data_IF_584642372176
#
_entry.id   IF_584642372176
#
_cell.length_a   1.000
_cell.length_b   1.000
_cell.length_c   1.000
_cell.angle_alpha   90.00
_cell.angle_beta   90.00
_cell.angle_gamma   90.00
#
_symmetry.space_group_name_H-M   'P 1'
#
loop_
_entity.id
_entity.type
_entity.pdbx_description
1 polymer ?
#
# COMPACT_ATOMS: atom_id res chain seq x y z
N UNK A 1 11.90 41.50 7.73
CA UNK A 1 10.75 40.27 7.79
C UNK A 1 11.54 39.32 7.11
N UNK A 2 11.19 37.90 7.23
CA UNK A 2 11.16 36.71 6.50
C UNK A 2 10.15 36.15 5.69
N UNK A 3 10.40 35.92 4.48
CA UNK A 3 9.06 35.68 3.63
C UNK A 3 8.82 34.45 4.19
N UNK A 4 7.25 34.38 4.73
CA UNK A 4 6.58 33.34 4.74
C UNK A 4 6.78 32.48 3.79
N UNK A 5 6.73 30.97 3.90
CA UNK A 5 6.90 29.69 3.63
C UNK A 5 5.75 29.04 2.53
N UNK A 6 5.42 28.74 1.50
CA UNK A 6 4.50 28.20 1.10
C UNK A 6 3.25 26.99 2.53
N UNK A 7 4.07 26.37 2.86
CA UNK A 7 3.52 25.65 4.24
C UNK A 7 2.89 26.57 5.05
N UNK A 8 4.04 27.87 5.95
CA UNK A 8 3.23 28.34 6.26
C UNK A 8 2.04 29.41 6.06
N UNK A 9 1.63 29.77 4.56
CA UNK A 9 1.03 30.61 3.89
C UNK A 9 -0.35 29.61 3.68
N UNK A 10 -0.15 28.37 3.85
CA UNK A 10 -1.40 27.57 3.48
C UNK A 10 -2.07 27.04 4.95
N UNK A 11 -1.30 27.72 6.17
CA UNK A 11 -1.79 27.00 6.95
C UNK A 11 -1.70 25.53 7.53
N UNK A 12 -0.86 25.14 6.99
CA UNK A 12 -0.67 23.40 6.95
C UNK A 12 -0.35 22.67 8.25
N UNK A 13 -0.45 23.70 9.29
CA UNK A 13 0.14 23.20 10.44
C UNK A 13 -1.53 22.99 11.40
N UNK A 14 -1.79 23.65 10.69
CA UNK A 14 -3.70 24.00 11.10
C UNK A 14 -4.56 22.49 10.77
N UNK A 15 -4.34 22.07 9.56
CA UNK A 15 -4.68 21.11 8.70
C UNK A 15 -3.82 19.62 8.49
N UNK A 16 -3.28 19.58 9.97
CA UNK A 16 -2.67 17.76 9.68
C UNK A 16 -3.40 16.99 10.09
N UNK A 17 -4.55 17.38 11.09
CA UNK A 17 -5.75 16.52 11.36
C UNK A 17 -6.42 16.02 10.08
N UNK A 18 -6.68 17.06 9.33
CA UNK A 18 -7.53 16.40 7.66
C UNK A 18 -6.41 15.66 6.86
N UNK A 19 -5.15 16.54 7.05
CA UNK A 19 -4.17 15.23 6.20
C UNK A 19 -4.37 14.04 6.72
N UNK A 20 -4.30 13.87 8.16
CA UNK A 20 -4.07 12.08 8.76
C UNK A 20 -5.24 11.85 8.20
N UNK A 21 -6.67 12.69 8.39
CA UNK A 21 -8.38 12.02 8.14
C UNK A 21 -8.42 11.06 6.55
N UNK A 22 -7.90 12.49 5.97
CA UNK A 22 -7.68 11.80 4.63
C UNK A 22 -6.63 10.35 3.76
N UNK A 23 -5.42 10.66 4.85
CA UNK A 23 -4.72 9.62 4.74
C UNK A 23 -5.30 8.18 4.73
N UNK A 24 -6.05 8.04 6.16
CA UNK A 24 -7.21 7.19 6.79
C UNK A 24 -7.94 6.63 5.86
N UNK A 25 -8.74 7.56 5.19
CA UNK A 25 -9.61 7.34 4.64
C UNK A 25 -9.35 6.30 2.86
N UNK A 26 -7.68 6.18 3.19
CA UNK A 26 -7.17 5.85 1.93
C UNK A 26 -6.65 6.91 1.04
N UNK A 27 -6.86 8.22 0.65
CA UNK A 27 -6.50 9.01 -0.53
C UNK A 27 -4.85 9.03 -0.42
N UNK A 28 -4.76 8.97 -2.14
CA UNK A 28 -3.41 9.25 -2.52
C UNK A 28 -2.54 10.25 -1.77
N UNK A 29 -1.43 10.46 -2.23
CA UNK A 29 -0.11 11.86 -1.78
C UNK A 29 -1.29 12.16 -3.22
N UNK A 30 -1.47 12.10 -4.21
CA UNK A 30 -1.56 13.01 -5.29
C UNK A 30 -3.06 13.69 -4.96
N UNK A 31 -4.16 12.97 -4.42
CA UNK A 31 -5.26 13.28 -4.11
C UNK A 31 -5.20 14.21 -3.07
N UNK A 32 -4.24 14.10 -1.84
CA UNK A 32 -4.08 15.24 -1.00
C UNK A 32 -3.23 16.05 -1.14
N UNK A 33 -2.37 15.88 -1.88
CA UNK A 33 -1.30 17.35 -2.60
C UNK A 33 -2.96 18.47 -3.36
N UNK A 34 -3.86 17.17 -3.94
CA UNK A 34 -4.96 18.26 -4.74
C UNK A 34 -5.57 18.51 -3.60
N UNK A 35 -5.67 18.16 -2.51
CA UNK A 35 -6.94 18.77 -1.63
C UNK A 35 -6.05 20.26 -0.99
N UNK A 36 -5.04 19.81 -0.78
CA UNK A 36 -4.06 21.09 -0.32
C UNK A 36 -4.20 22.29 -1.46
N UNK A 37 -3.94 22.20 -2.66
CA UNK A 37 -4.21 22.68 -3.67
C UNK A 37 -2.52 22.97 -4.16
N UNK A 38 -1.87 21.84 -3.84
CA UNK A 38 0.07 22.04 -4.32
C UNK A 38 -0.21 20.84 -4.66
N UNK A 39 1.53 20.86 -5.86
CA UNK A 39 1.97 19.82 -6.41
C UNK A 39 2.25 18.33 -5.63
N UNK A 40 2.20 17.04 -6.30
CA UNK A 40 2.88 16.12 -5.44
C UNK A 40 4.13 16.56 -5.33
N UNK A 41 5.03 16.91 -5.65
CA UNK A 41 6.66 17.20 -5.65
C UNK A 41 6.43 18.07 -4.40
N UNK A 42 5.63 19.14 -4.04
CA UNK A 42 5.61 19.82 -2.64
C UNK A 42 5.21 19.54 -1.71
N UNK A 43 4.15 18.01 -1.89
CA UNK A 43 3.79 17.08 -0.36
C UNK A 43 5.01 16.15 -0.47
N UNK A 44 5.77 15.55 -1.20
CA UNK A 44 6.82 14.57 -1.33
C UNK A 44 8.21 15.50 0.10
N UNK A 45 8.09 17.06 -0.39
CA UNK A 45 9.26 18.03 0.07
C UNK A 45 8.96 18.26 1.35
N UNK A 46 7.40 18.37 1.49
CA UNK A 46 7.05 18.42 3.38
C UNK A 46 7.30 17.13 3.63
N UNK A 47 6.79 15.64 3.29
CA UNK A 47 7.39 14.92 3.81
C UNK A 47 8.30 14.76 4.43
N UNK A 48 9.59 15.13 3.59
CA UNK A 48 11.04 14.46 4.02
C UNK A 48 11.72 16.11 4.95
N UNK A 49 10.95 17.24 5.00
CA UNK A 49 11.33 18.28 5.80
C UNK A 49 10.64 18.50 6.82
N UNK A 50 9.30 18.26 6.66
CA UNK A 50 8.43 18.29 8.16
C UNK A 50 8.32 17.06 9.02
N UNK A 51 8.47 16.80 9.87
CA UNK A 51 8.44 15.71 10.84
C UNK A 51 6.98 15.65 10.97
N UNK A 52 6.35 16.49 11.61
CA UNK A 52 4.72 16.61 12.07
C UNK A 52 3.76 16.34 11.23
N UNK A 53 4.00 16.93 9.55
CA UNK A 53 3.44 16.82 8.03
C UNK A 53 3.63 15.12 7.98
N UNK A 54 4.88 14.73 8.43
CA UNK A 54 5.65 12.85 7.75
C UNK A 54 4.52 12.32 9.02
N UNK A 55 4.65 12.47 10.27
CA UNK A 55 4.18 11.67 11.84
C UNK A 55 2.22 11.97 11.18
N UNK A 56 1.85 12.68 10.74
CA UNK A 56 -0.06 12.84 10.34
C UNK A 56 -0.17 11.69 9.26
N UNK A 57 0.79 12.29 7.97
CA UNK A 57 0.92 10.88 7.01
C UNK A 57 0.66 9.62 7.61
N UNK A 58 2.02 8.89 8.10
CA UNK A 58 2.17 7.52 9.01
C UNK A 58 0.75 7.48 9.72
N UNK A 59 0.69 7.97 10.62
CA UNK A 59 -0.46 7.70 11.41
C UNK A 59 -1.48 7.24 10.79
N UNK A 60 -2.01 8.19 9.59
CA UNK A 60 -3.37 7.83 8.68
C UNK A 60 -2.89 6.64 8.29
N UNK A 61 -2.00 6.94 7.77
CA UNK A 61 -1.48 5.30 6.76
C UNK A 61 -1.68 3.84 7.48
N UNK A 62 -1.42 3.93 8.92
CA UNK A 62 -1.33 2.67 9.77
C UNK A 62 -2.63 2.38 9.45
N UNK A 63 -3.62 3.41 10.35
CA UNK A 63 -5.14 3.15 10.05
C UNK A 63 -5.73 1.91 9.06
N UNK A 64 -4.96 2.67 8.01
CA UNK A 64 -5.70 2.66 6.44
C UNK A 64 -5.47 0.58 5.98
N UNK A 65 -3.93 0.85 6.18
CA UNK A 65 -3.17 -0.92 5.91
C UNK A 65 -3.94 -1.25 6.88
N UNK A 66 -3.88 -1.22 8.39
CA UNK A 66 -4.68 -1.98 9.57
C UNK A 66 -5.88 -2.89 8.72
N UNK A 67 -6.47 -1.50 8.58
CA UNK A 67 -8.62 -2.06 7.93
C UNK A 67 -8.21 -3.05 6.17
N UNK A 68 -7.58 -2.45 5.94
CA UNK A 68 -6.71 -3.55 4.38
C UNK A 68 -6.45 -4.83 4.85
N UNK A 69 -5.68 -4.99 6.02
CA UNK A 69 -5.06 -6.36 6.42
C UNK A 69 -6.50 -7.27 6.99
N UNK A 70 -6.94 -6.71 7.92
CA UNK A 70 -8.35 -7.09 9.04
C UNK A 70 -8.86 -7.52 7.38
N UNK A 71 -9.41 -6.66 6.53
CA UNK A 71 -10.21 -6.85 4.95
C UNK A 71 -9.98 -8.01 4.69
N UNK A 72 -8.88 -8.67 4.20
CA UNK A 72 -7.64 -9.64 3.87
C UNK A 72 -7.52 -11.01 4.90
N UNK A 73 -7.63 -10.04 5.65
CA UNK A 73 -7.84 -12.00 6.69
C UNK A 73 -9.47 -12.69 6.82
N UNK A 74 -10.32 -11.08 6.96
CA UNK A 74 -11.73 -11.83 6.84
C UNK A 74 -11.97 -12.45 5.62
N UNK A 75 -11.35 -12.22 4.32
CA UNK A 75 -11.56 -12.60 2.93
C UNK A 75 -11.02 -13.96 3.09
N UNK A 76 -9.86 -14.33 3.84
CA UNK A 76 -8.84 -15.32 3.73
C UNK A 76 -9.59 -16.43 4.53
N UNK A 77 -10.35 -15.96 5.69
CA UNK A 77 -10.93 -17.18 6.70
C UNK A 77 -12.21 -17.47 6.40
N UNK A 78 -13.43 -16.52 5.68
CA UNK A 78 -14.49 -16.54 5.97
C UNK A 78 -14.96 -15.96 7.46
N UNK A 79 -16.22 -15.42 6.97
CA UNK A 79 -16.93 -14.74 8.67
C UNK A 79 -18.16 -14.40 8.10
N UNK A 80 -19.14 -14.33 9.52
CA UNK A 80 -20.25 -14.31 9.54
C UNK A 80 -20.46 -12.96 9.00
N UNK A 81 -21.62 -12.34 8.76
CA UNK A 81 -22.79 -11.13 8.37
C UNK A 81 -23.85 -10.95 8.56
N UNK A 82 -24.58 -10.04 8.73
CA UNK A 82 -26.17 -9.45 8.66
C UNK A 82 -26.58 -8.73 7.69
N UNK A 83 -27.28 -9.48 6.59
CA UNK A 83 -28.01 -8.53 5.67
C UNK A 83 -29.31 -8.65 6.11
N UNK A 84 -30.21 -7.30 5.77
CA UNK A 84 -31.54 -7.38 5.60
C UNK A 84 -32.13 -7.57 4.53
N UNK A 85 -33.37 -8.54 4.72
CA UNK A 85 -34.20 -9.18 3.53
C UNK A 85 -35.58 -9.29 4.11
N UNK A 86 -36.28 -8.91 2.80
CA UNK A 86 -37.88 -8.16 3.00
C UNK A 86 -38.36 -9.61 2.80
N UNK A 87 -39.33 -10.47 3.51
CA UNK A 87 -40.22 -11.89 3.50
C UNK A 87 -41.14 -11.52 2.64
N UNK A 88 -41.89 -12.85 2.48
CA UNK A 88 -43.18 -12.48 1.37
C UNK A 88 -44.22 -11.75 2.11
N UNK A 89 -44.59 -11.32 3.25
CA UNK A 89 -45.42 -10.94 4.09
C UNK A 89 -44.93 -9.19 4.13
N UNK A 90 -43.59 -8.56 3.83
CA UNK A 90 -43.30 -7.34 3.45
C UNK A 90 -42.62 -7.04 4.38
N UNK A 91 -42.31 -7.78 5.59
CA UNK A 91 -41.31 -7.66 6.76
C UNK A 91 -40.11 -7.52 6.86
N UNK A 92 -39.04 -6.84 7.05
CA UNK A 92 -37.75 -6.31 7.02
C UNK A 92 -37.49 -7.00 8.50
N UNK A 93 -36.47 -8.30 7.68
CA UNK A 93 -35.85 -8.90 8.82
C UNK A 93 -34.63 -9.25 8.79
N UNK A 94 -33.96 -9.42 9.28
CA UNK A 94 -31.99 -9.52 9.96
C UNK A 94 -31.78 -11.11 9.82
N UNK A 95 -30.80 -11.41 8.18
CA UNK A 95 -30.81 -12.71 8.53
C UNK A 95 -29.20 -12.67 8.64
N UNK A 96 -28.63 -13.62 9.59
CA UNK A 96 -27.07 -14.21 9.52
C UNK A 96 -26.69 -14.79 8.51
N UNK A 97 -25.99 -14.45 7.37
CA UNK A 97 -25.37 -15.02 6.65
C UNK A 97 -23.87 -15.43 6.61
N UNK A 98 -23.45 -16.54 5.92
CA UNK A 98 -21.88 -16.73 6.09
C UNK A 98 -21.03 -16.39 4.55
N UNK A 99 -19.84 -15.32 4.51
CA UNK A 99 -19.19 -15.61 3.43
C UNK A 99 -17.87 -16.14 3.35
N UNK A 100 -18.06 -17.58 2.55
CA UNK A 100 -16.89 -18.51 2.32
C UNK A 100 -15.49 -18.00 2.48
N UNK A 101 -14.62 -18.74 2.73
CA UNK A 101 -13.15 -18.08 2.54
C UNK A 101 -12.74 -17.76 1.17
N UNK A 102 -12.15 -17.18 0.18
CA UNK A 102 -11.68 -16.81 -0.37
C UNK A 102 -9.91 -17.37 -1.06
N UNK A 103 -10.09 -18.62 -1.92
CA UNK A 103 -8.87 -19.25 -2.20
C UNK A 103 -7.42 -18.30 -2.43
N UNK A 104 -7.94 -17.65 -3.33
CA UNK A 104 -6.59 -16.69 -3.77
C UNK A 104 -6.20 -15.44 -3.11
N UNK A 105 -7.24 -15.10 -1.93
CA UNK A 105 -6.94 -14.43 -0.76
C UNK A 105 -6.04 -14.88 0.47
N UNK A 106 -6.50 -16.19 0.39
CA UNK A 106 -5.89 -16.91 1.56
C UNK A 106 -4.25 -17.92 1.28
N UNK A 107 -4.27 -17.65 -0.04
CA UNK A 107 -2.85 -18.08 -0.93
C UNK A 107 -1.97 -17.04 -0.75
N UNK A 108 -2.85 -15.66 -1.26
CA UNK A 108 -1.46 -14.06 -1.04
C UNK A 108 -1.60 -14.41 0.56
N UNK A 109 -2.13 -14.49 1.64
CA UNK A 109 -2.14 -14.22 2.72
C UNK A 109 -1.22 -15.01 3.50
N UNK A 110 -0.91 -16.53 3.29
CA UNK A 110 0.23 -17.85 3.32
C UNK A 110 1.14 -17.32 2.81
N UNK A 111 1.09 -17.17 1.63
CA UNK A 111 2.87 -16.80 1.05
C UNK A 111 3.64 -15.61 1.66
N UNK A 112 2.98 -14.71 2.22
CA UNK A 112 3.45 -13.35 2.16
C UNK A 112 3.37 -13.31 3.88
N UNK A 113 2.72 -13.92 4.61
CA UNK A 113 3.13 -14.02 6.07
C UNK A 113 3.78 -15.26 6.76
N UNK A 114 3.77 -16.31 5.91
CA UNK A 114 4.08 -17.75 6.15
C UNK A 114 5.57 -18.17 4.72
N UNK A 115 6.12 -16.83 3.99
CA UNK A 115 6.93 -17.63 3.24
C UNK A 115 8.04 -18.44 3.05
N UNK A 116 8.40 -19.05 4.77
CA UNK A 116 9.28 -19.95 4.60
C UNK A 116 8.76 -21.18 4.36
N UNK A 117 7.95 -21.35 4.56
CA UNK A 117 6.32 -22.92 4.13
C UNK A 117 5.90 -22.66 3.20
N UNK A 118 5.29 -21.40 2.36
CA UNK A 118 4.22 -20.82 1.48
C UNK A 118 4.74 -20.69 -0.01
N UNK A 119 5.89 -19.82 0.17
CA UNK A 119 6.42 -19.05 -1.21
C UNK A 119 6.95 -19.80 -2.05
N UNK A 120 6.36 -19.48 -3.81
CA UNK A 120 7.12 -20.23 -4.86
C UNK A 120 8.85 -20.95 -5.04
N UNK A 121 8.85 -21.60 -4.82
CA UNK A 121 10.39 -22.19 -5.19
C UNK A 121 10.69 -21.77 -6.40
N UNK A 122 11.42 -20.95 -7.07
CA UNK A 122 11.85 -20.49 -8.35
C UNK A 122 13.60 -21.34 -8.14
N UNK A 123 13.73 -22.52 -8.65
CA UNK A 123 14.93 -23.24 -8.18
C UNK A 123 15.71 -22.49 -10.15
N UNK A 124 16.31 -21.69 -10.08
CA UNK A 124 16.98 -21.11 -10.95
C UNK A 124 18.72 -21.89 -10.97
N UNK A 125 19.01 -22.74 -12.03
CA UNK A 125 20.08 -22.98 -12.25
C UNK A 125 20.86 -22.43 -13.56
N UNK A 126 22.44 -21.24 -12.49
CA UNK A 126 22.54 -20.08 -13.60
C UNK A 126 24.04 -21.05 -13.75
N UNK A 127 23.93 -21.85 -15.13
CA UNK A 127 25.22 -22.28 -15.95
C UNK A 127 25.79 -21.35 -16.45
N UNK A 128 26.80 -20.66 -15.66
CA UNK A 128 27.81 -19.59 -16.21
C UNK A 128 28.60 -20.50 -17.22
N UNK A 129 29.01 -20.12 -18.34
CA UNK A 129 29.78 -20.54 -19.53
C UNK A 129 31.36 -19.44 -18.97
N UNK A 130 31.82 -19.75 -18.95
CA UNK A 130 33.29 -19.03 -19.02
C UNK A 130 33.54 -19.01 -20.72
N UNK A 131 33.37 -18.26 -21.54
CA UNK A 131 34.30 -18.41 -22.92
C UNK A 131 35.45 -17.64 -22.52
N UNK A 132 36.63 -18.72 -23.00
CA UNK A 132 38.18 -17.93 -22.11
C UNK A 132 38.20 -18.14 -24.71
N UNK A 133 38.54 -16.44 -25.00
CA UNK A 133 38.51 -16.10 -26.28
C UNK A 133 40.24 -16.05 -26.04
N UNK A 134 40.96 -17.34 -26.59
CA UNK A 134 42.11 -16.93 -26.83
C UNK A 134 42.13 -16.25 -28.39
N UNK A 135 43.03 -14.80 -28.10
CA UNK A 135 43.85 -14.20 -29.24
C UNK A 135 44.79 -14.61 -29.26
N UNK A 136 45.03 -15.31 -30.31
CA UNK A 136 45.98 -15.29 -30.40
C UNK A 136 47.02 -14.47 -31.17
N UNK A 137 48.25 -14.93 -30.61
CA UNK A 137 49.43 -13.33 -30.88
C UNK A 137 49.69 -13.17 -32.78
N UNK A 138 48.84 -12.20 -33.23
CA UNK A 138 49.18 -12.34 -34.68
C UNK A 138 50.68 -12.08 -34.14
N UNK A 139 51.77 -12.25 -34.85
CA UNK A 139 52.92 -11.71 -34.98
C UNK A 139 53.29 -11.22 -36.38
N UNK A 140 52.97 -10.27 -36.72
CA UNK A 140 53.61 -9.33 -38.15
C UNK A 140 54.83 -9.48 -38.06
N UNK A 141 55.72 -10.36 -39.16
CA UNK A 141 56.36 -10.44 -39.41
C UNK A 141 56.44 -10.26 -41.08
N UNK A 142 56.59 -9.10 -41.31
CA UNK A 142 57.10 -8.47 -42.24
C UNK A 142 58.39 -8.24 -42.51
#
# INVERSE_FOLDING_TARGET
MARKTLYEKLDIETKLPLVEGWKRDGLTDEQIAKNLGVSKDTLIKWKNEKKEFFESIKRGKEVSDYELENALHKRATGYYYEEETVTNAGKVVKVKKYEHANPTSLIFALKNRLPNKYRDKVEQEITQRNIEINVGDYNDES
#
